data_IF_851231135803
#
_entry.id   IF_851231135803
#
_cell.length_a   1.000
_cell.length_b   1.000
_cell.length_c   1.000
_cell.angle_alpha   90.00
_cell.angle_beta   90.00
_cell.angle_gamma   90.00
#
_symmetry.space_group_name_H-M   'P 1'
#
loop_
_entity.id
_entity.type
_entity.pdbx_description
1 polymer ?
#
# COMPACT_ATOMS: atom_id res chain seq x y z
N UNK A 1 20.83 0.07 -5.71
CA UNK A 1 20.08 -0.51 -6.14
C UNK A 1 19.65 0.02 -7.29
N UNK A 2 20.02 1.90 -6.61
CA UNK A 2 20.06 2.99 -7.95
C UNK A 2 20.70 3.18 -8.53
N UNK A 3 22.00 2.56 -8.25
CA UNK A 3 22.84 3.17 -9.17
C UNK A 3 22.68 2.21 -10.59
N UNK A 4 21.96 0.74 -10.12
CA UNK A 4 22.25 -0.44 -11.26
C UNK A 4 23.44 -1.19 -11.23
N UNK A 5 24.68 -0.72 -10.21
CA UNK A 5 25.53 -1.51 -9.97
C UNK A 5 25.59 -2.68 -9.39
N UNK A 6 26.09 -4.08 -9.65
CA UNK A 6 26.25 -5.20 -8.77
C UNK A 6 27.89 -5.26 -8.17
N UNK A 7 28.29 -5.27 -7.22
CA UNK A 7 29.15 -5.95 -6.73
C UNK A 7 29.19 -6.74 -5.68
N UNK A 8 30.48 -7.57 -5.79
CA UNK A 8 30.66 -9.05 -5.32
C UNK A 8 31.27 -8.00 -3.50
N UNK A 9 30.57 -8.77 -2.61
CA UNK A 9 31.01 -8.09 -1.54
C UNK A 9 29.81 -8.49 -0.61
N UNK A 10 30.10 -8.48 0.83
CA UNK A 10 29.47 -8.81 1.99
C UNK A 10 28.59 -8.17 2.53
N UNK A 11 27.61 -8.06 2.88
CA UNK A 11 26.70 -7.58 4.12
C UNK A 11 26.74 -7.72 5.16
N UNK A 12 27.04 -6.64 5.86
CA UNK A 12 27.33 -6.79 7.56
C UNK A 12 25.77 -5.87 7.84
N UNK A 13 25.24 -6.58 9.05
CA UNK A 13 23.75 -6.01 9.10
C UNK A 13 23.97 -6.18 10.92
N UNK A 14 23.47 -4.91 11.59
CA UNK A 14 23.46 -5.30 12.52
C UNK A 14 22.45 -4.15 13.06
N UNK A 15 21.69 -4.79 14.11
CA UNK A 15 20.84 -3.83 14.82
C UNK A 15 19.48 -3.58 13.73
N UNK A 16 18.97 -4.59 12.88
CA UNK A 16 18.28 -4.98 11.77
C UNK A 16 18.23 -3.76 10.85
N UNK A 17 19.71 -3.41 10.83
CA UNK A 17 20.29 -2.09 9.81
C UNK A 17 21.64 -2.66 8.95
N UNK A 18 21.53 -2.26 7.78
CA UNK A 18 22.93 -2.77 6.90
C UNK A 18 24.01 -1.71 7.35
N UNK A 19 24.54 -2.34 7.76
CA UNK A 19 26.31 -1.24 8.65
C UNK A 19 27.23 -1.45 7.85
N UNK A 20 27.67 -1.79 6.56
CA UNK A 20 28.60 -2.50 5.61
C UNK A 20 28.07 -2.80 4.15
N UNK A 21 28.66 -2.30 3.54
CA UNK A 21 28.63 -3.58 2.58
C UNK A 21 30.13 -3.50 1.76
N UNK A 22 31.26 -5.00 1.16
CA UNK A 22 32.50 -4.91 1.42
C UNK A 22 33.32 -6.05 1.55
N UNK A 23 34.16 -6.00 2.07
CA UNK A 23 34.48 -7.68 2.93
C UNK A 23 35.12 -7.48 4.14
N UNK A 24 35.90 -8.54 4.62
CA UNK A 24 36.57 -8.86 5.82
C UNK A 24 35.45 -7.94 7.01
N UNK A 25 34.12 -8.32 7.00
CA UNK A 25 33.54 -8.08 8.21
C UNK A 25 33.84 -9.34 9.51
N UNK A 26 33.23 -8.97 10.66
CA UNK A 26 33.40 -10.57 12.09
C UNK A 26 32.18 -10.10 12.00
N UNK A 27 31.15 -11.35 12.21
CA UNK A 27 30.11 -11.63 12.69
C UNK A 27 30.18 -12.36 13.87
N UNK A 28 28.75 -12.48 14.29
CA UNK A 28 28.06 -13.74 15.40
C UNK A 28 27.61 -14.48 14.98
N UNK A 29 26.82 -14.33 13.54
CA UNK A 29 26.28 -15.41 12.45
C UNK A 29 26.93 -15.38 11.11
N UNK A 30 26.70 -15.80 10.52
CA UNK A 30 27.13 -15.76 8.80
C UNK A 30 26.32 -16.56 8.02
N UNK A 31 25.79 -15.95 6.65
CA UNK A 31 24.95 -17.07 6.54
C UNK A 31 25.38 -16.93 4.74
N UNK A 32 26.19 -17.78 4.31
CA UNK A 32 26.90 -18.03 3.06
C UNK A 32 25.87 -18.19 1.74
N UNK A 33 25.84 -16.68 1.16
CA UNK A 33 25.36 -16.64 -0.05
C UNK A 33 26.06 -16.20 -1.58
N UNK A 34 27.42 -17.40 -1.21
CA UNK A 34 27.81 -17.25 -2.49
C UNK A 34 27.24 -17.62 -3.72
N UNK A 35 27.33 -17.12 -4.90
CA UNK A 35 26.92 -17.38 -6.04
C UNK A 35 25.47 -17.24 -6.20
N UNK A 36 24.70 -16.26 -5.37
CA UNK A 36 23.42 -15.72 -5.31
C UNK A 36 23.54 -14.14 -5.09
N UNK A 37 22.32 -13.48 -5.85
CA UNK A 37 22.11 -12.21 -5.76
C UNK A 37 21.42 -11.82 -4.35
N UNK A 38 22.12 -10.71 -3.61
CA UNK A 38 20.80 -10.17 -2.67
C UNK A 38 20.45 -8.86 -3.42
N UNK A 39 19.35 -8.46 -3.10
CA UNK A 39 18.70 -7.59 -3.68
C UNK A 39 17.55 -7.08 -2.59
N UNK A 40 17.24 -5.24 -2.38
CA UNK A 40 16.13 -5.36 -1.24
C UNK A 40 14.82 -6.11 -1.98
N UNK A 41 14.01 -6.37 -0.87
CA UNK A 41 12.86 -6.87 -0.98
C UNK A 41 12.21 -6.54 -2.20
N UNK A 42 10.81 -6.93 -2.72
CA UNK A 42 10.23 -6.42 -3.65
C UNK A 42 9.24 -5.60 -3.15
N UNK A 43 8.40 -4.79 -3.10
CA UNK A 43 7.21 -3.98 -2.74
C UNK A 43 6.00 -3.86 -4.10
N UNK A 44 5.16 -4.43 -3.54
CA UNK A 44 4.09 -4.37 -4.38
C UNK A 44 3.32 -3.06 -3.99
N UNK A 45 3.08 -2.18 -4.91
CA UNK A 45 2.90 -1.11 -5.13
C UNK A 45 0.71 -1.02 -4.85
N UNK A 46 0.23 -2.26 -4.89
CA UNK A 46 -0.91 -2.22 -5.19
C UNK A 46 -1.61 -3.48 -4.73
N UNK A 47 -2.38 -4.01 -3.77
CA UNK A 47 -2.96 -4.86 -3.76
C UNK A 47 -4.30 -4.97 -2.50
N UNK A 48 -4.92 -5.45 -2.62
CA UNK A 48 -6.20 -6.17 -1.85
C UNK A 48 -6.14 -7.58 -1.43
N UNK A 49 -5.21 -7.43 -0.27
CA UNK A 49 -4.89 -9.10 0.33
C UNK A 49 -6.52 -9.67 0.54
N UNK A 50 -7.56 -9.33 0.77
CA UNK A 50 -8.40 -9.75 0.68
C UNK A 50 -8.98 -10.63 -0.45
N UNK A 51 -8.80 -10.04 -1.68
CA UNK A 51 -9.29 -11.11 -2.25
C UNK A 51 -8.64 -12.15 -2.85
N UNK A 52 -7.30 -12.33 -1.87
CA UNK A 52 -6.77 -13.76 -1.10
C UNK A 52 -7.61 -14.49 -0.80
N UNK A 53 -8.32 -13.80 0.19
CA UNK A 53 -9.52 -14.84 0.88
C UNK A 53 -8.81 -15.51 2.56
N UNK A 54 -7.37 -14.27 2.70
CA UNK A 54 -7.20 -14.84 3.87
C UNK A 54 -6.38 -13.70 4.36
N UNK A 55 -6.47 -13.57 5.63
CA UNK A 55 -5.84 -12.04 6.50
C UNK A 55 -4.16 -11.57 6.03
N UNK A 56 -3.57 -10.83 6.41
CA UNK A 56 -2.43 -10.38 6.11
C UNK A 56 -1.42 -11.10 7.23
N UNK A 57 -1.26 -11.74 8.19
CA UNK A 57 -0.35 -12.54 8.58
C UNK A 57 -0.38 -14.04 8.00
N UNK A 58 -1.38 -14.46 7.03
CA UNK A 58 -1.61 -15.69 6.33
C UNK A 58 -1.08 -15.15 4.90
N UNK A 59 -1.24 -14.21 4.44
CA UNK A 59 -0.68 -13.60 3.26
C UNK A 59 0.62 -13.59 3.49
N UNK A 60 1.20 -13.10 4.26
CA UNK A 60 2.64 -12.67 4.68
C UNK A 60 3.41 -14.33 4.12
N UNK A 61 2.77 -15.76 4.71
CA UNK A 61 3.54 -16.49 4.81
C UNK A 61 3.58 -16.82 3.01
N UNK A 62 3.09 -16.54 2.49
CA UNK A 62 2.83 -16.90 0.75
C UNK A 62 3.77 -15.98 0.55
N UNK A 63 3.43 -14.44 0.98
CA UNK A 63 4.54 -13.56 -0.29
C UNK A 63 5.88 -13.46 0.63
N UNK A 64 6.23 -13.46 1.44
CA UNK A 64 8.08 -12.78 1.91
C UNK A 64 8.05 -14.07 1.74
N UNK A 65 8.17 -15.58 1.34
CA UNK A 65 9.19 -16.65 1.55
C UNK A 65 9.82 -16.24 -0.57
N UNK A 66 9.05 -15.59 -1.28
CA UNK A 66 9.28 -15.41 -2.51
C UNK A 66 9.48 -13.76 -3.10
N UNK A 67 10.05 -13.20 -1.96
CA UNK A 67 10.58 -12.04 -2.45
C UNK A 67 9.93 -10.73 -2.36
N UNK A 68 8.89 -10.44 -1.82
CA UNK A 68 7.68 -9.40 -1.38
C UNK A 68 7.82 -9.06 0.01
N UNK A 69 8.34 -7.96 0.51
CA UNK A 69 8.30 -7.92 1.82
C UNK A 69 7.44 -6.32 1.97
N UNK A 70 7.23 -5.71 0.99
CA UNK A 70 6.32 -4.82 1.59
C UNK A 70 5.03 -4.82 0.51
N UNK A 71 4.23 -4.58 1.07
CA UNK A 71 3.05 -3.87 0.08
C UNK A 71 1.93 -2.93 0.69
N UNK A 72 1.39 -2.34 -0.55
CA UNK A 72 1.00 -1.03 -0.29
C UNK A 72 -0.80 -1.63 -0.69
N UNK A 73 -1.70 -1.83 0.70
CA UNK A 73 -2.94 -2.34 0.63
C UNK A 73 -3.95 -1.51 0.35
N UNK A 74 -4.70 -1.69 -0.11
CA UNK A 74 -6.14 -0.92 -0.09
C UNK A 74 -7.20 -1.71 0.35
N UNK A 75 -7.90 -1.76 1.80
CA UNK A 75 -8.65 -3.30 2.35
C UNK A 75 -10.07 -2.34 1.87
N UNK A 76 -10.41 -2.10 0.66
CA UNK A 76 -11.88 -1.94 0.68
C UNK A 76 -12.81 -2.98 0.59
N UNK A 77 -12.24 -4.03 0.27
CA UNK A 77 -13.35 -5.37 0.03
C UNK A 77 -13.94 -5.54 1.29
N UNK A 78 -12.90 -6.06 2.19
CA UNK A 78 -13.50 -6.30 3.94
C UNK A 78 -14.32 -4.71 4.42
N UNK A 79 -13.97 -3.36 3.86
CA UNK A 79 -14.68 -2.41 4.46
C UNK A 79 -15.78 -2.23 3.52
N UNK A 80 -15.97 -2.48 2.78
CA UNK A 80 -17.48 -2.87 2.05
C UNK A 80 -18.11 -3.81 2.98
N UNK A 81 -17.87 -4.97 3.30
CA UNK A 81 -18.14 -5.61 4.60
C UNK A 81 -18.47 -4.92 5.82
N UNK A 82 -17.55 -4.69 6.30
CA UNK A 82 -17.07 -4.36 7.98
C UNK A 82 -17.09 -3.03 8.59
N UNK A 83 -17.29 -2.41 7.48
CA UNK A 83 -17.08 -0.59 7.03
C UNK A 83 -15.15 -0.56 8.33
N UNK A 84 -15.47 0.24 8.78
CA UNK A 84 -14.40 0.62 10.15
C UNK A 84 -13.65 -0.04 10.68
N UNK A 85 -14.46 -1.05 11.50
CA UNK A 85 -14.17 -2.29 11.70
C UNK A 85 -13.06 -3.49 10.81
N UNK A 86 -13.65 -3.07 9.56
CA UNK A 86 -13.15 -4.08 8.75
C UNK A 86 -11.15 -3.62 8.53
N UNK A 87 -11.33 -2.74 8.62
CA UNK A 87 -9.69 -2.10 8.41
C UNK A 87 -8.93 -1.92 9.49
N UNK A 88 -9.71 -1.86 10.38
CA UNK A 88 -9.47 -1.96 12.13
C UNK A 88 -8.42 -3.28 12.16
N UNK A 89 -9.36 -4.16 11.72
CA UNK A 89 -8.63 -5.87 11.75
C UNK A 89 -7.94 -5.92 10.99
N UNK A 90 -7.74 -5.44 9.43
CA UNK A 90 -6.54 -5.66 8.45
C UNK A 90 -4.90 -5.04 9.56
N UNK A 91 -5.14 -3.58 10.44
CA UNK A 91 -3.96 -3.30 10.59
C UNK A 91 -3.90 -3.62 12.01
N UNK A 92 -4.70 -4.11 12.77
CA UNK A 92 -3.79 -5.29 13.64
C UNK A 92 -3.60 -6.99 13.40
N UNK A 93 -4.01 -8.03 12.45
CA UNK A 93 -3.66 -8.42 11.85
C UNK A 93 -2.37 -8.36 10.79
N UNK A 94 -1.92 -7.14 10.71
CA UNK A 94 -0.93 -7.23 9.97
C UNK A 94 0.63 -6.70 11.09
N UNK A 95 0.41 -6.34 11.76
CA UNK A 95 1.12 -5.48 12.85
C UNK A 95 2.74 -5.82 13.25
N UNK A 96 2.24 -7.26 13.51
CA UNK A 96 3.57 -8.15 14.14
C UNK A 96 4.23 -9.59 13.10
N UNK A 97 3.76 -9.06 11.49
CA UNK A 97 3.91 -9.86 10.87
C UNK A 97 5.40 -9.56 10.36
N UNK A 98 6.22 -10.46 9.34
CA UNK A 98 7.47 -9.87 8.67
C UNK A 98 7.21 -9.36 7.43
N UNK A 99 5.99 -8.90 7.13
CA UNK A 99 5.37 -7.79 5.76
C UNK A 99 4.86 -7.15 5.72
N UNK A 100 5.83 -5.76 6.04
CA UNK A 100 5.55 -4.47 6.05
C UNK A 100 4.00 -4.37 5.01
N UNK A 101 3.06 -3.73 5.98
CA UNK A 101 1.76 -3.49 5.23
C UNK A 101 1.46 -2.25 5.70
N UNK A 102 1.45 -1.46 4.43
CA UNK A 102 1.06 0.16 4.48
C UNK A 102 -0.08 0.44 4.00
N UNK A 103 -1.05 0.14 4.80
CA UNK A 103 -2.70 0.13 4.73
C UNK A 103 -2.73 2.04 3.81
N UNK A 104 -3.88 1.32 2.53
CA UNK A 104 -4.61 2.56 2.51
C UNK A 104 -5.77 2.97 3.28
N UNK A 105 -6.40 4.48 3.49
CA UNK A 105 -7.98 4.44 3.71
C UNK A 105 -8.61 4.20 2.79
N UNK A 106 -9.62 3.14 2.20
CA UNK A 106 -10.52 2.83 1.10
C UNK A 106 -11.35 4.28 0.59
N UNK A 107 -11.12 4.34 -0.18
CA UNK A 107 -12.23 5.94 -0.65
C UNK A 107 -13.55 5.35 -1.36
N UNK A 108 -13.64 3.50 -1.70
CA UNK A 108 -14.39 3.54 -2.52
C UNK A 108 -15.65 2.56 -1.94
N UNK A 109 -15.84 2.85 -0.53
CA UNK A 109 -17.19 1.93 0.25
C UNK A 109 -18.50 2.85 0.52
N UNK A 110 -19.02 2.75 -0.74
CA UNK A 110 -19.17 2.12 -1.80
C UNK A 110 -18.29 2.55 -2.98
N UNK A 111 -18.25 1.81 -3.77
CA UNK A 111 -17.47 2.23 -5.01
C UNK A 111 -18.08 3.29 -5.87
N UNK A 112 -19.66 3.24 -5.92
CA UNK A 112 -20.51 4.62 -6.61
C UNK A 112 -21.81 4.50 -6.18
N UNK A 113 -22.09 5.62 -6.18
CA UNK A 113 -23.61 5.89 -5.66
C UNK A 113 -24.99 4.60 -5.94
N UNK A 114 -24.22 3.76 -7.09
CA UNK A 114 -25.43 3.04 -8.04
C UNK A 114 -25.10 1.66 -6.94
N UNK A 115 -23.77 1.31 -5.97
CA UNK A 115 -23.62 -0.13 -5.91
C UNK A 115 -23.92 -0.29 -4.47
N UNK A 116 -24.80 -1.27 -3.66
CA UNK A 116 -25.05 -1.84 -3.15
C UNK A 116 -23.78 -1.67 -1.95
N UNK A 117 -23.38 -1.74 -0.38
CA UNK A 117 -22.70 -2.25 0.36
C UNK A 117 -23.07 -2.53 1.45
N UNK A 118 -22.41 -3.37 2.58
CA UNK A 118 -22.71 -3.47 3.87
C UNK A 118 -22.18 -2.58 5.00
N UNK A 119 -21.52 -1.36 4.12
CA UNK A 119 -21.26 0.01 4.74
C UNK A 119 -21.05 0.89 3.62
N UNK A 120 -20.72 2.04 4.74
CA UNK A 120 -20.11 3.05 3.70
C UNK A 120 -19.58 4.33 4.40
N UNK A 121 -18.45 4.85 3.90
CA UNK A 121 -17.60 5.40 4.61
C UNK A 121 -17.41 6.71 4.11
N UNK A 122 -17.79 7.89 4.08
CA UNK A 122 -17.75 9.64 4.25
C UNK A 122 -16.98 10.01 4.97
N UNK A 123 -16.58 11.23 3.81
CA UNK A 123 -15.24 12.04 4.04
C UNK A 123 -14.92 12.29 5.78
N UNK A 124 -15.76 12.24 6.58
CA UNK A 124 -15.61 12.49 7.89
C UNK A 124 -14.93 11.09 8.57
N UNK A 125 -15.33 9.43 8.30
CA UNK A 125 -14.59 8.57 8.36
C UNK A 125 -13.41 8.36 8.39
N UNK A 126 -13.43 8.98 6.85
CA UNK A 126 -12.19 8.70 6.25
C UNK A 126 -10.91 9.34 7.19
N UNK A 127 -11.26 10.81 7.45
CA UNK A 127 -11.14 12.00 8.10
C UNK A 127 -10.37 11.31 9.51
N UNK A 128 -10.95 10.33 10.00
CA UNK A 128 -10.83 9.87 11.13
C UNK A 128 -10.02 8.46 11.15
N UNK A 129 -10.06 7.95 10.17
CA UNK A 129 -8.93 6.81 10.04
C UNK A 129 -7.51 7.54 9.34
N UNK A 130 -7.25 9.02 9.04
CA UNK A 130 -6.33 9.51 8.98
C UNK A 130 -5.74 10.04 10.34
N UNK A 131 -6.28 10.43 11.08
CA UNK A 131 -5.85 10.72 12.41
C UNK A 131 -5.85 9.94 13.21
N UNK A 132 -6.65 8.30 13.08
CA UNK A 132 -5.77 7.18 13.97
C UNK A 132 -4.57 7.04 13.45
N UNK A 133 -3.97 7.22 12.55
CA UNK A 133 -2.11 6.57 12.13
C UNK A 133 -2.35 5.31 11.70
N UNK A 134 -3.74 4.82 11.35
CA UNK A 134 -3.36 3.56 10.80
C UNK A 134 -3.39 3.11 9.40
N UNK A 135 -3.93 4.62 8.86
CA UNK A 135 -3.65 4.79 7.31
C UNK A 135 -2.47 5.63 6.85
N UNK A 136 -1.96 5.50 5.69
CA UNK A 136 -1.10 6.36 4.82
C UNK A 136 -1.26 6.98 4.08
N UNK A 137 -2.55 7.01 3.41
CA UNK A 137 -3.10 7.76 1.90
C UNK A 137 -4.14 7.40 1.97
N UNK A 138 -4.81 7.75 0.61
CA UNK A 138 -6.25 7.68 0.06
C UNK A 138 -5.92 6.72 -0.53
N UNK A 139 -6.84 5.14 -0.67
CA UNK A 139 -6.60 4.12 -1.63
C UNK A 139 -7.38 4.38 -2.54
N UNK A 140 -7.71 3.56 -3.45
CA UNK A 140 -8.29 3.41 -4.83
C UNK A 140 -9.35 4.30 -5.35
N UNK A 141 -9.28 5.74 -5.93
CA UNK A 141 -10.14 6.54 -6.12
C UNK A 141 -10.98 5.87 -7.81
N UNK A 142 -11.96 4.93 -7.71
CA UNK A 142 -12.58 4.06 -8.66
C UNK A 142 -13.77 5.68 -9.09
N UNK A 143 -14.17 6.13 -8.57
CA UNK A 143 -15.19 7.03 -8.87
C UNK A 143 -14.58 8.16 -9.78
N UNK A 144 -13.20 8.14 -10.54
CA UNK A 144 -12.93 8.80 -11.59
C UNK A 144 -14.23 9.64 -12.53
N UNK A 145 -15.46 9.33 -12.46
CA UNK A 145 -16.41 10.16 -13.59
C UNK A 145 -16.86 11.30 -12.27
N UNK A 146 -16.52 10.67 -11.04
CA UNK A 146 -17.23 11.45 -9.68
C UNK A 146 -16.40 12.48 -9.96
N UNK A 147 -15.03 12.42 -9.95
CA UNK A 147 -13.56 13.26 -9.79
C UNK A 147 -13.48 14.49 -10.57
N UNK A 148 -14.44 13.66 -11.89
CA UNK A 148 -14.33 14.25 -13.20
C UNK A 148 -15.56 15.55 -13.38
N UNK A 149 -16.71 14.96 -13.04
CA UNK A 149 -17.43 15.57 -12.42
C UNK A 149 -17.79 16.85 -11.24
N UNK A 150 -16.50 16.77 -10.54
CA UNK A 150 -16.68 17.53 -9.57
C UNK A 150 -17.83 17.10 -8.24
N UNK A 151 -17.79 15.98 -7.75
CA UNK A 151 -18.96 15.86 -7.36
C UNK A 151 -18.24 16.07 -5.64
N UNK A 152 -18.86 16.87 -5.05
CA UNK A 152 -18.61 16.65 -3.40
C UNK A 152 -18.11 16.14 -2.32
N UNK A 153 -18.87 14.78 -2.67
CA UNK A 153 -18.58 13.89 -1.63
C UNK A 153 -17.04 13.45 -2.20
N UNK A 154 -16.99 12.89 -3.29
CA UNK A 154 -15.46 12.49 -3.62
C UNK A 154 -14.15 13.33 -3.50
N UNK A 155 -14.38 14.54 -3.82
CA UNK A 155 -13.53 15.76 -3.69
C UNK A 155 -13.62 16.17 -2.08
N UNK A 156 -14.30 16.00 -1.92
CA UNK A 156 -14.62 15.64 0.35
C UNK A 156 -13.24 14.70 0.62
N UNK A 157 -13.79 13.47 -0.19
CA UNK A 157 -12.76 12.22 0.49
C UNK A 157 -11.54 12.60 0.06
N UNK A 158 -10.83 13.17 -1.01
CA UNK A 158 -9.99 13.67 -1.88
C UNK A 158 -9.41 14.79 -0.66
N UNK A 159 -9.97 15.63 -0.78
CA UNK A 159 -9.47 16.84 0.27
C UNK A 159 -9.25 16.09 1.71
N UNK A 160 -10.08 15.18 2.15
CA UNK A 160 -9.55 14.68 3.54
C UNK A 160 -7.94 14.10 3.94
N UNK A 161 -7.30 13.82 2.40
CA UNK A 161 -5.75 13.18 2.33
C UNK A 161 -4.84 14.56 2.01
N UNK A 162 -5.37 15.54 1.68
CA UNK A 162 -3.98 16.61 1.42
C UNK A 162 -2.97 16.64 1.97
N UNK A 163 -1.83 16.85 0.82
CA UNK A 163 -0.74 16.28 1.47
C UNK A 163 0.06 15.02 1.82
N UNK A 164 -0.89 14.05 1.46
CA UNK A 164 -0.49 12.27 1.42
C UNK A 164 -1.05 11.64 -0.49
N UNK A 165 -0.25 10.68 -0.33
CA UNK A 165 -0.85 9.87 -1.37
C UNK A 165 -2.45 9.86 -1.13
N UNK A 166 -2.62 10.08 -3.12
CA UNK A 166 -3.73 9.42 -3.39
C UNK A 166 -3.96 8.68 -4.58
N UNK A 167 -4.48 7.52 -4.43
CA UNK A 167 -4.30 6.33 -5.54
C UNK A 167 -5.59 5.97 -5.67
N UNK A 168 -5.18 5.29 -7.32
CA UNK A 168 -6.49 5.44 -8.43
C UNK A 168 -6.61 5.25 -9.66
N UNK A 169 -7.60 5.18 -10.29
CA UNK A 169 -7.66 4.53 -11.42
C UNK A 169 -8.59 5.08 -12.46
N UNK A 170 -8.32 4.97 -13.47
CA UNK A 170 -9.24 5.73 -14.48
C UNK A 170 -9.16 5.51 -15.92
N UNK A 171 -9.57 4.26 -16.28
CA UNK A 171 -9.61 3.36 -17.16
C UNK A 171 -10.14 4.24 -18.27
N UNK A 172 -9.29 4.26 -19.83
CA UNK A 172 -9.97 4.70 -20.97
C UNK A 172 -9.88 5.83 -21.12
N UNK A 173 -9.12 6.88 -19.67
CA UNK A 173 -8.70 8.27 -20.07
C UNK A 173 -7.22 8.17 -20.43
N UNK A 174 -7.23 8.55 -21.68
CA UNK A 174 -5.68 8.57 -22.15
C UNK A 174 -5.30 9.97 -21.86
N UNK A 175 -4.24 10.02 -21.53
CA UNK A 175 -3.46 11.64 -21.46
C UNK A 175 -3.51 11.98 -22.72
N UNK A 176 -4.67 13.80 -22.85
CA UNK A 176 -4.60 14.35 -24.61
C UNK A 176 -3.44 15.20 -23.99
N UNK A 177 -2.44 14.71 -25.40
CA UNK A 177 -1.55 15.80 -25.47
C UNK A 177 -1.81 17.48 -25.73
N UNK A 178 -3.10 17.68 -25.83
CA UNK A 178 -3.17 19.18 -25.79
C UNK A 178 -4.59 19.47 -24.91
N UNK A 179 -3.70 20.07 -23.79
CA UNK A 179 -4.51 20.63 -22.75
C UNK A 179 -3.82 20.48 -20.87
N UNK A 180 -3.17 21.12 -20.96
CA UNK A 180 -2.21 21.15 -19.41
C UNK A 180 -3.25 21.12 -17.92
N UNK A 181 -3.64 20.03 -17.70
CA UNK A 181 -4.15 20.33 -16.65
C UNK A 181 -3.85 19.06 -16.06
N UNK A 182 -2.45 18.92 -15.40
CA UNK A 182 -2.10 17.77 -14.37
C UNK A 182 -2.81 17.85 -13.31
N UNK A 183 -3.76 16.70 -13.84
CA UNK A 183 -4.52 15.85 -12.30
C UNK A 183 -3.07 15.25 -11.99
N UNK A 184 -2.55 15.89 -10.87
CA UNK A 184 -1.81 15.40 -10.26
C UNK A 184 -1.81 13.93 -9.66
N UNK A 185 -1.01 13.00 -10.18
CA UNK A 185 -0.94 11.14 -9.53
C UNK A 185 -0.60 11.88 -8.25
#
# INVERSE_FOLDING_TARGET
VFSGEVHDADIAIADGKIVGVGTGFTATETIDVTGKVIAPGFIDAHVHIESSMVPPSRFARAVVPRGTTTVIADPHEIANVAGLDGVAFMARDARDGPLSVVLMAPSCVPASHLTGSGARLGAEDLAALRSSGLVHGLGEVMNFPGVLAGDPEVMAKIGAFEGLVVDGHAPGLGAHPAGGGAVGA
#
